data_IF_187877621241
#
_entry.id   IF_187877621241
#
_cell.length_a   1.000
_cell.length_b   1.000
_cell.length_c   1.000
_cell.angle_alpha   90.00
_cell.angle_beta   90.00
_cell.angle_gamma   90.00
#
_symmetry.space_group_name_H-M   'P 1'
#
loop_
_entity.id
_entity.type
_entity.pdbx_description
1 polymer ?
#
# COMPACT_ATOMS: atom_id res chain seq x y z
N UNK A 1 -1.42 55.88 -10.29
CA UNK A 1 -1.82 54.73 -10.26
C UNK A 1 -0.42 54.51 -11.22
N UNK A 2 0.08 53.93 -10.34
CA UNK A 2 1.59 53.32 -11.32
C UNK A 2 1.28 52.02 -11.69
N UNK A 3 2.08 51.87 -12.97
CA UNK A 3 1.73 50.71 -14.01
C UNK A 3 2.36 49.61 -13.42
N UNK A 4 2.53 48.58 -13.09
CA UNK A 4 3.16 47.79 -12.81
C UNK A 4 4.12 47.15 -14.02
N UNK A 5 5.28 47.60 -13.99
CA UNK A 5 5.78 47.53 -15.38
C UNK A 5 5.81 45.90 -15.26
N UNK A 6 5.45 44.99 -16.54
CA UNK A 6 5.54 44.19 -17.22
C UNK A 6 7.42 43.48 -17.40
N UNK A 7 7.80 42.43 -16.47
CA UNK A 7 9.06 41.45 -16.59
C UNK A 7 8.31 41.13 -17.79
N UNK A 8 9.86 41.46 -19.39
CA UNK A 8 9.26 41.28 -20.29
C UNK A 8 9.71 39.81 -20.24
N UNK A 9 10.14 39.02 -19.84
CA UNK A 9 11.09 38.53 -19.46
C UNK A 9 10.47 36.80 -18.73
N UNK A 10 9.06 36.83 -18.29
CA UNK A 10 8.09 35.42 -17.85
C UNK A 10 8.16 34.56 -18.92
N UNK A 11 8.51 33.24 -18.17
CA UNK A 11 8.39 31.99 -18.80
C UNK A 11 6.94 31.29 -18.88
N UNK A 12 6.47 31.35 -19.94
CA UNK A 12 4.94 30.32 -19.96
C UNK A 12 5.02 28.96 -18.50
N UNK A 13 4.37 29.14 -17.41
CA UNK A 13 4.37 28.38 -16.71
C UNK A 13 5.63 28.99 -15.01
N UNK A 14 5.73 29.80 -15.26
CA UNK A 14 6.40 30.72 -14.30
C UNK A 14 5.63 30.53 -12.93
N UNK A 15 5.87 30.56 -11.74
CA UNK A 15 4.83 30.76 -10.64
C UNK A 15 6.01 32.40 -10.14
N UNK A 16 4.87 32.81 -9.82
CA UNK A 16 5.42 34.25 -8.93
C UNK A 16 6.09 34.43 -7.59
N UNK A 17 6.98 34.55 -7.15
CA UNK A 17 7.41 35.06 -6.17
C UNK A 17 6.95 34.58 -4.88
N UNK A 18 5.89 35.04 -4.97
CA UNK A 18 4.89 34.85 -3.84
C UNK A 18 4.08 33.39 -3.15
N UNK A 19 4.66 32.52 -4.82
CA UNK A 19 3.97 31.15 -5.26
C UNK A 19 2.01 31.23 -5.40
N UNK A 20 1.46 32.51 -5.37
CA UNK A 20 -0.07 32.87 -5.77
C UNK A 20 -0.54 32.64 -7.70
N UNK A 21 0.34 32.80 -7.91
CA UNK A 21 -0.03 33.31 -9.07
C UNK A 21 0.67 32.27 -10.61
N UNK A 22 1.07 31.80 -11.43
CA UNK A 22 1.33 31.33 -12.50
C UNK A 22 1.32 32.41 -13.81
N UNK A 23 2.15 31.93 -14.45
CA UNK A 23 2.48 33.19 -16.11
C UNK A 23 1.60 32.07 -16.84
N UNK A 24 0.92 32.87 -17.25
CA UNK A 24 0.07 31.86 -18.50
C UNK A 24 0.62 32.23 -20.07
N UNK A 25 1.33 32.98 -20.18
CA UNK A 25 1.95 33.42 -21.79
C UNK A 25 1.42 35.36 -21.90
N UNK A 26 0.44 35.10 -21.39
CA UNK A 26 -0.57 37.03 -21.31
C UNK A 26 -0.55 37.71 -19.95
N UNK A 27 -0.84 36.66 -18.66
CA UNK A 27 -0.95 37.23 -18.21
C UNK A 27 -0.83 36.80 -16.47
N UNK A 28 -1.13 37.07 -14.98
CA UNK A 28 -0.56 36.36 -13.94
C UNK A 28 -1.60 35.58 -13.66
N UNK A 29 -2.06 34.75 -13.68
CA UNK A 29 -2.93 33.52 -13.18
C UNK A 29 -3.31 33.05 -11.94
N UNK A 30 -3.95 33.19 -11.19
CA UNK A 30 -4.21 32.31 -10.02
C UNK A 30 -4.08 30.93 -9.79
N UNK A 31 -3.32 30.66 -9.26
CA UNK A 31 -3.23 29.14 -8.63
C UNK A 31 -4.30 28.78 -7.98
N UNK A 32 -5.25 27.63 -8.22
CA UNK A 32 -6.09 27.11 -7.40
C UNK A 32 -5.48 26.41 -5.64
N UNK A 33 -5.83 27.32 -4.79
CA UNK A 33 -5.23 26.64 -3.49
C UNK A 33 -5.58 25.00 -3.13
N UNK A 34 -4.27 24.50 -2.89
CA UNK A 34 -4.00 23.02 -2.67
C UNK A 34 -3.72 22.61 -3.86
N UNK A 35 -3.17 22.92 -5.00
CA UNK A 35 -2.32 22.33 -6.48
C UNK A 35 -1.03 22.32 -5.77
N UNK A 36 -0.72 21.17 -6.26
CA UNK A 36 0.88 19.97 -6.54
C UNK A 36 1.51 19.94 -7.60
N UNK A 37 2.84 20.34 -7.79
CA UNK A 37 3.42 19.75 -9.20
C UNK A 37 3.59 18.52 -8.70
N UNK A 38 3.83 17.36 -9.60
CA UNK A 38 4.82 16.21 -9.36
C UNK A 38 6.04 16.69 -9.53
N UNK A 39 6.74 15.66 -8.96
CA UNK A 39 8.42 15.72 -8.96
C UNK A 39 8.81 14.87 -10.09
N UNK A 40 9.87 14.56 -9.69
CA UNK A 40 10.30 13.39 -10.61
C UNK A 40 10.62 11.89 -9.86
N UNK A 41 10.01 12.25 -8.72
CA UNK A 41 9.56 10.85 -7.93
C UNK A 41 7.95 10.51 -7.31
N UNK A 42 7.13 11.30 -8.10
CA UNK A 42 5.82 11.22 -8.01
C UNK A 42 5.14 9.89 -8.85
N UNK A 43 5.16 10.15 -10.04
CA UNK A 43 4.75 8.92 -11.17
C UNK A 43 5.93 7.67 -10.30
N UNK A 44 6.85 7.13 -10.07
CA UNK A 44 7.28 6.01 -9.94
C UNK A 44 7.42 5.60 -8.49
N UNK A 45 7.04 6.46 -7.48
CA UNK A 45 6.23 6.22 -6.07
C UNK A 45 4.67 5.50 -6.35
N UNK A 46 3.78 5.71 -7.10
CA UNK A 46 2.78 5.95 -7.41
C UNK A 46 2.88 4.35 -8.04
N UNK A 47 3.42 4.37 -8.81
CA UNK A 47 3.88 3.00 -9.63
C UNK A 47 4.57 2.07 -8.64
N UNK A 48 4.95 2.22 -8.29
CA UNK A 48 5.53 1.07 -7.38
C UNK A 48 4.26 0.87 -6.24
N UNK A 49 3.80 1.78 -5.51
CA UNK A 49 3.07 0.88 -4.95
C UNK A 49 1.93 0.74 -5.39
N UNK A 50 1.45 0.82 -6.36
CA UNK A 50 0.50 0.21 -7.00
C UNK A 50 0.89 -1.24 -7.48
N UNK A 51 2.03 -1.52 -7.95
CA UNK A 51 2.70 -2.54 -8.31
C UNK A 51 3.03 -3.55 -6.93
N UNK A 52 3.07 -2.87 -5.86
CA UNK A 52 3.52 -3.43 -4.85
C UNK A 52 2.14 -4.47 -4.64
N UNK A 53 1.44 -3.42 -4.20
CA UNK A 53 -0.33 -3.77 -3.79
C UNK A 53 -0.90 -4.81 -4.68
N UNK A 54 -1.01 -4.56 -6.18
CA UNK A 54 -1.39 -5.51 -7.13
C UNK A 54 -0.72 -7.34 -6.64
N UNK A 55 0.64 -7.09 -6.94
CA UNK A 55 1.26 -8.20 -6.59
C UNK A 55 0.66 -9.24 -5.67
N UNK A 56 1.21 -8.32 -4.41
CA UNK A 56 0.79 -8.84 -3.13
C UNK A 56 -0.59 -9.18 -2.64
N UNK A 57 -1.46 -8.53 -3.49
CA UNK A 57 -3.03 -9.10 -3.62
C UNK A 57 -3.36 -10.47 -4.00
N UNK A 58 -2.28 -10.45 -5.56
CA UNK A 58 -2.87 -11.60 -6.39
C UNK A 58 -1.76 -13.01 -5.80
N UNK A 59 -0.74 -12.95 -4.74
CA UNK A 59 0.17 -13.74 -3.89
C UNK A 59 -0.69 -14.25 -2.95
N UNK A 60 -1.52 -13.10 -2.25
CA UNK A 60 -1.83 -13.17 -1.16
C UNK A 60 -3.01 -14.40 -1.55
N UNK A 61 -4.03 -13.96 -2.10
CA UNK A 61 -5.32 -15.03 -3.32
C UNK A 61 -4.56 -16.40 -3.70
N UNK A 62 -3.39 -16.37 -4.36
CA UNK A 62 -2.91 -17.69 -4.91
C UNK A 62 -2.37 -18.93 -4.24
N UNK A 63 -1.79 -18.14 -2.87
CA UNK A 63 -1.41 -19.03 -1.95
C UNK A 63 -2.15 -19.43 -0.91
N UNK A 64 -3.57 -18.98 -0.61
CA UNK A 64 -3.97 -19.15 0.33
C UNK A 64 -5.17 -20.24 -0.66
N UNK A 65 -5.36 -19.85 -1.86
CA UNK A 65 -6.11 -20.95 -2.68
C UNK A 65 -5.49 -22.47 -2.72
N UNK A 66 -4.33 -22.37 -2.80
CA UNK A 66 -3.67 -23.47 -2.93
C UNK A 66 -3.14 -24.65 -1.73
N UNK A 67 -3.23 -23.57 -0.74
CA UNK A 67 -2.54 -23.53 1.06
C UNK A 67 -3.68 -24.10 1.83
N UNK A 68 -4.69 -23.32 1.87
CA UNK A 68 -5.69 -23.45 2.65
C UNK A 68 -7.06 -24.44 2.24
N UNK A 69 -6.68 -25.59 2.27
CA UNK A 69 -7.66 -26.69 2.43
C UNK A 69 -7.77 -27.38 3.49
N UNK A 70 -8.15 -28.47 3.42
CA UNK A 70 -8.82 -29.59 4.78
C UNK A 70 -7.71 -29.80 5.80
N UNK A 71 -6.80 -30.30 4.92
CA UNK A 71 -5.44 -30.88 5.90
C UNK A 71 -4.65 -30.05 6.09
N UNK A 72 -4.47 -29.08 5.76
CA UNK A 72 -3.63 -27.67 6.04
C UNK A 72 -4.35 -27.01 7.43
N UNK A 73 -5.69 -26.98 7.36
CA UNK A 73 -6.57 -26.33 8.57
C UNK A 73 -6.49 -27.57 9.38
N UNK A 74 -6.59 -28.89 9.30
CA UNK A 74 -6.73 -30.14 10.26
C UNK A 74 -5.88 -29.52 11.32
N UNK A 75 -4.44 -29.57 10.53
CA UNK A 75 -2.81 -29.40 11.24
C UNK A 75 -3.04 -28.42 12.20
N UNK A 76 -3.41 -27.07 11.41
CA UNK A 76 -3.37 -25.36 12.60
C UNK A 76 -4.29 -26.13 13.83
N UNK A 77 -5.94 -26.70 13.56
CA UNK A 77 -6.64 -27.14 14.45
C UNK A 77 -5.76 -28.29 15.65
N UNK A 78 -5.47 -28.56 15.16
CA UNK A 78 -4.63 -29.68 16.14
C UNK A 78 -3.05 -29.19 16.98
N UNK A 79 -2.69 -28.60 16.02
CA UNK A 79 -1.71 -27.31 16.63
C UNK A 79 -2.13 -26.66 17.73
N UNK A 80 -2.94 -25.96 17.51
CA UNK A 80 -3.41 -24.81 18.25
C UNK A 80 -4.64 -25.92 19.67
N UNK A 81 -4.70 -26.92 20.05
CA UNK A 81 -5.75 -27.27 20.74
C UNK A 81 -7.06 -26.97 20.52
N UNK A 82 -7.36 -26.85 19.41
CA UNK A 82 -8.63 -26.10 19.37
C UNK A 82 -9.84 -27.12 19.78
N UNK A 83 -10.89 -26.55 20.54
CA UNK A 83 -12.17 -27.39 21.38
C UNK A 83 -13.08 -27.44 20.08
N UNK A 84 -13.81 -28.48 19.89
CA UNK A 84 -15.29 -27.94 19.33
C UNK A 84 -16.32 -28.00 20.30
N UNK A 85 -16.89 -26.60 19.46
CA UNK A 85 -18.16 -26.63 20.87
C UNK A 85 -19.56 -28.18 20.84
N UNK A 86 -19.94 -27.99 22.11
CA UNK A 86 -20.91 -28.65 22.04
C UNK A 86 -22.20 -28.90 21.30
N UNK A 87 -22.49 -29.34 20.60
CA UNK A 87 -23.59 -29.74 19.96
C UNK A 87 -23.13 -29.25 18.36
N UNK A 88 -22.10 -29.28 17.84
CA UNK A 88 -21.26 -29.13 16.50
C UNK A 88 -20.45 -30.55 16.01
N UNK A 89 -20.25 -30.68 14.99
CA UNK A 89 -19.44 -31.40 14.74
C UNK A 89 -18.08 -31.27 13.94
N UNK A 90 -17.39 -31.81 13.85
CA UNK A 90 -15.82 -31.70 13.87
C UNK A 90 -15.54 -30.61 12.25
N UNK A 91 -16.45 -31.66 11.04
CA UNK A 91 -16.53 -31.43 10.12
C UNK A 91 -17.35 -29.94 9.57
N UNK A 92 -17.84 -29.52 9.98
CA UNK A 92 -19.18 -27.97 10.16
C UNK A 92 -17.51 -26.99 10.80
N UNK A 93 -17.53 -27.33 11.82
CA UNK A 93 -16.32 -26.08 12.19
C UNK A 93 -14.93 -26.39 11.05
N UNK A 94 -14.57 -27.18 10.65
CA UNK A 94 -14.03 -26.88 9.98
C UNK A 94 -13.91 -26.34 8.25
N UNK A 95 -14.61 -26.78 7.80
CA UNK A 95 -15.59 -25.88 6.73
C UNK A 95 -15.81 -24.58 6.98
N UNK A 96 -15.98 -23.92 7.96
CA UNK A 96 -16.66 -22.66 8.70
C UNK A 96 -15.23 -22.13 8.30
N UNK A 97 -14.12 -22.99 9.33
CA UNK A 97 -13.20 -21.78 9.29
C UNK A 97 -12.55 -21.94 8.18
N UNK A 98 -12.07 -23.25 6.81
CA UNK A 98 -11.40 -22.42 5.64
C UNK A 98 -12.63 -21.40 4.75
N UNK A 99 -13.67 -21.74 5.29
CA UNK A 99 -14.51 -20.59 4.38
C UNK A 99 -14.37 -18.77 5.16
N UNK A 100 -14.24 -18.89 6.36
CA UNK A 100 -13.83 -17.79 6.99
C UNK A 100 -12.13 -17.07 6.92
N UNK A 101 -11.48 -18.06 6.28
CA UNK A 101 -10.41 -17.63 6.04
C UNK A 101 -9.89 -17.47 4.92
N UNK A 102 -10.71 -17.96 3.97
CA UNK A 102 -10.39 -17.87 2.29
C UNK A 102 -11.38 -16.00 2.22
N UNK A 103 -12.71 -16.15 2.69
CA UNK A 103 -13.16 -14.88 2.47
C UNK A 103 -12.30 -13.63 3.25
N UNK A 104 -11.58 -13.94 4.04
CA UNK A 104 -10.97 -12.52 5.26
C UNK A 104 -9.91 -12.56 4.26
N UNK A 105 -9.52 -13.18 3.19
CA UNK A 105 -7.90 -12.94 2.36
C UNK A 105 -9.18 -12.37 1.07
N UNK A 106 -9.81 -12.62 0.59
CA UNK A 106 -10.32 -12.28 -0.49
C UNK A 106 -10.52 -10.37 -0.27
N UNK A 107 -11.30 -10.61 0.97
CA UNK A 107 -11.52 -8.95 1.27
C UNK A 107 -10.39 -8.24 1.21
N UNK A 108 -9.55 -8.44 2.00
CA UNK A 108 -7.93 -8.04 2.56
C UNK A 108 -7.65 -8.01 0.87
N UNK A 109 -7.58 -8.55 -0.32
CA UNK A 109 -6.86 -8.30 -1.71
C UNK A 109 -8.16 -7.29 -2.25
N UNK A 110 -9.17 -7.18 -2.09
CA UNK A 110 -10.01 -6.44 -3.10
C UNK A 110 -9.17 -5.16 -2.09
N UNK A 111 -9.26 -4.96 -0.91
CA UNK A 111 -8.65 -3.27 -0.19
C UNK A 111 -7.20 -2.82 -1.21
N UNK A 112 -6.54 -4.26 -1.00
CA UNK A 112 -5.00 -3.93 -1.85
C UNK A 112 -5.30 -3.60 -3.21
N UNK A 113 -6.12 -4.12 -3.68
CA UNK A 113 -6.38 -3.48 -5.28
C UNK A 113 -7.12 -2.45 -5.05
N UNK A 114 -8.08 -1.46 -4.15
CA UNK A 114 -8.48 -0.73 -3.76
C UNK A 114 -7.24 0.21 -3.67
N UNK A 115 -6.27 0.10 -3.19
CA UNK A 115 -4.95 0.34 -2.75
C UNK A 115 -3.67 0.88 -4.09
N UNK A 116 -4.28 -0.37 -4.79
CA UNK A 116 -3.36 -0.09 -5.75
C UNK A 116 -3.84 0.70 -6.88
N UNK A 117 -5.08 0.87 -7.49
CA UNK A 117 -5.83 2.21 -8.15
C UNK A 117 -5.96 2.93 -7.59
N UNK A 118 -6.09 3.56 -5.79
CA UNK A 118 -6.36 5.14 -5.33
C UNK A 118 -4.29 5.53 -5.42
N UNK A 119 -3.32 4.55 -5.91
CA UNK A 119 -2.08 4.95 -5.51
C UNK A 119 -1.78 5.28 -7.13
N UNK A 120 -2.14 4.26 -8.06
CA UNK A 120 -2.17 4.66 -9.66
C UNK A 120 -2.53 5.90 -10.13
N UNK A 121 -3.65 6.14 -9.24
CA UNK A 121 -4.72 7.64 -9.70
C UNK A 121 -3.92 8.61 -9.06
N UNK A 122 -2.89 8.20 -7.91
CA UNK A 122 -2.19 9.49 -7.12
C UNK A 122 -3.40 9.90 -6.10
N UNK A 123 -4.30 9.68 -5.73
CA UNK A 123 -5.47 10.03 -4.71
C UNK A 123 -4.67 10.15 -3.53
N UNK A 124 -4.57 11.83 -3.22
CA UNK A 124 -3.98 12.15 -1.80
C UNK A 124 -4.18 11.79 -0.41
N UNK A 125 -5.37 10.86 -0.15
CA UNK A 125 -5.62 10.47 0.87
C UNK A 125 -4.94 8.41 0.61
N UNK A 126 -5.36 8.69 0.08
CA UNK A 126 -4.65 7.47 -0.83
C UNK A 126 -3.07 7.37 -0.28
N UNK A 127 -2.26 8.22 -0.20
CA UNK A 127 -0.61 8.24 0.07
C UNK A 127 -0.59 8.21 1.80
N UNK A 128 -1.51 8.46 2.62
CA UNK A 128 -1.65 8.18 3.70
C UNK A 128 -1.80 6.76 4.46
N UNK A 129 -2.89 5.98 3.83
CA UNK A 129 -3.22 4.69 3.65
C UNK A 129 -1.87 4.03 3.30
N UNK A 130 -1.69 4.07 2.33
CA UNK A 130 -0.43 3.11 1.81
C UNK A 130 0.87 3.17 2.56
N UNK A 131 1.33 4.44 3.31
CA UNK A 131 2.45 4.79 4.03
C UNK A 131 1.98 3.66 5.29
N UNK A 132 0.49 3.99 6.17
CA UNK A 132 0.67 3.15 7.03
C UNK A 132 0.45 1.61 6.73
N UNK A 133 -0.33 0.98 5.87
CA UNK A 133 -0.12 -0.59 5.11
C UNK A 133 1.28 -0.97 4.91
N UNK A 134 1.88 -0.04 4.31
CA UNK A 134 3.92 -0.56 4.30
C UNK A 134 4.36 -0.73 5.54
N UNK A 135 4.16 0.37 6.91
CA UNK A 135 4.84 0.38 7.83
C UNK A 135 4.25 -0.88 8.65
N UNK A 136 2.81 -0.96 8.26
CA UNK A 136 2.40 -2.68 8.89
C UNK A 136 2.58 -3.83 8.05
N UNK A 137 2.56 -3.97 6.62
CA UNK A 137 3.62 -4.92 6.24
C UNK A 137 5.13 -5.22 6.76
N UNK A 138 5.68 -4.58 7.20
CA UNK A 138 7.38 -4.38 8.11
C UNK A 138 7.09 -5.14 9.06
N UNK A 139 6.06 -5.35 9.99
CA UNK A 139 5.65 -5.86 11.24
C UNK A 139 5.21 -6.93 10.89
N UNK A 140 4.71 -7.50 9.65
CA UNK A 140 4.82 -9.01 9.38
C UNK A 140 5.35 -10.07 9.36
N UNK A 141 7.32 -9.35 8.99
CA UNK A 141 8.22 -10.33 9.55
C UNK A 141 8.15 -10.50 10.19
N UNK A 142 8.32 -10.25 11.41
CA UNK A 142 8.63 -10.51 12.92
C UNK A 142 7.39 -11.76 13.24
N UNK A 143 5.91 -11.59 12.70
CA UNK A 143 5.21 -12.82 13.07
C UNK A 143 5.49 -13.55 12.10
N UNK A 144 5.84 -14.10 11.07
CA UNK A 144 6.20 -15.72 10.11
C UNK A 144 7.51 -15.84 11.00
N UNK A 145 8.21 -15.04 11.42
CA UNK A 145 9.46 -15.96 12.45
C UNK A 145 8.97 -16.99 13.30
N UNK A 146 7.86 -17.22 13.93
CA UNK A 146 7.26 -18.42 14.69
C UNK A 146 6.73 -19.69 13.88
N UNK A 147 6.73 -19.32 12.33
CA UNK A 147 6.52 -20.31 11.43
C UNK A 147 8.31 -20.90 10.68
N UNK A 148 9.03 -20.18 11.20
CA UNK A 148 10.71 -20.36 10.52
C UNK A 148 10.79 -21.65 11.61
N UNK A 149 10.65 -21.09 13.17
CA UNK A 149 10.87 -21.93 14.23
C UNK A 149 10.09 -23.19 14.34
N UNK A 150 8.64 -23.18 13.98
CA UNK A 150 7.61 -24.76 13.98
C UNK A 150 6.84 -24.65 12.84
N UNK A 151 7.39 -25.38 11.60
CA UNK A 151 7.11 -25.45 10.19
C UNK A 151 5.84 -26.26 9.96
N UNK A 152 6.00 -27.07 11.06
CA UNK A 152 4.65 -28.34 11.63
C UNK A 152 3.68 -27.74 12.05
N UNK A 153 3.46 -26.52 12.06
CA UNK A 153 2.10 -25.82 12.81
C UNK A 153 1.50 -25.07 11.65
N UNK A 154 2.37 -24.41 10.70
CA UNK A 154 1.53 -23.63 9.59
C UNK A 154 0.80 -24.24 8.43
N UNK A 155 -0.76 -23.30 8.35
CA UNK A 155 -0.84 -23.94 7.15
C UNK A 155 -0.17 -23.62 5.81
N UNK A 156 0.82 -22.88 5.45
CA UNK A 156 1.08 -22.43 4.46
C UNK A 156 3.15 -23.56 4.94
N UNK A 157 3.26 -23.56 3.67
CA UNK A 157 4.64 -24.23 3.57
C UNK A 157 5.36 -23.31 3.89
N UNK A 158 6.94 -23.24 4.38
CA UNK A 158 8.21 -22.73 4.52
C UNK A 158 8.23 -21.86 3.37
N UNK A 159 8.28 -22.02 1.95
CA UNK A 159 9.22 -21.80 0.88
C UNK A 159 7.76 -21.04 0.65
N UNK A 160 6.87 -20.44 0.50
CA UNK A 160 5.72 -19.50 0.60
C UNK A 160 5.90 -18.38 1.33
N UNK A 161 5.97 -19.07 2.66
CA UNK A 161 6.62 -18.00 3.57
C UNK A 161 7.89 -17.21 4.07
N UNK A 162 8.51 -17.88 2.97
CA UNK A 162 9.85 -16.58 2.57
C UNK A 162 9.87 -15.99 1.41
N UNK A 163 8.72 -16.00 0.23
CA UNK A 163 8.19 -15.14 -0.10
C UNK A 163 7.86 -13.90 0.21
N UNK A 164 6.65 -14.16 1.37
CA UNK A 164 6.24 -13.80 2.33
C UNK A 164 7.05 -12.84 2.65
N UNK A 165 8.30 -13.11 3.21
CA UNK A 165 9.49 -12.19 3.72
C UNK A 165 9.93 -10.89 2.88
N UNK A 166 10.01 -11.18 1.43
CA UNK A 166 10.43 -10.70 0.66
C UNK A 166 9.81 -9.50 0.21
N UNK A 167 8.08 -9.58 0.49
CA UNK A 167 7.33 -8.42 0.83
C UNK A 167 7.46 -7.82 1.73
N UNK A 168 7.47 -8.30 3.37
CA UNK A 168 7.62 -7.81 4.01
C UNK A 168 9.16 -6.47 4.13
N UNK A 169 10.17 -7.10 3.16
CA UNK A 169 11.28 -6.28 2.81
C UNK A 169 11.09 -5.06 2.50
N UNK A 170 10.27 -5.50 0.88
CA UNK A 170 9.94 -4.21 -0.05
C UNK A 170 9.31 -3.53 0.55
N UNK A 171 7.84 -4.06 1.88
CA UNK A 171 7.48 -2.74 2.53
C UNK A 171 7.94 -1.96 3.01
N UNK A 172 8.61 -2.32 4.14
CA UNK A 172 9.44 -1.40 4.56
C UNK A 172 10.47 -0.60 3.84
N UNK A 173 11.14 -0.87 2.88
CA UNK A 173 11.81 -0.23 2.08
C UNK A 173 10.73 0.92 1.22
N UNK A 174 9.64 0.44 0.68
CA UNK A 174 8.89 1.33 0.18
C UNK A 174 7.76 2.52 1.33
N UNK A 175 7.94 1.98 2.59
CA UNK A 175 7.74 2.70 3.91
C UNK A 175 8.84 4.32 3.91
N UNK A 176 10.03 3.40 4.18
CA UNK A 176 10.88 4.64 3.85
C UNK A 176 11.02 5.38 2.99
N UNK A 177 10.91 5.03 1.58
CA UNK A 177 10.87 6.15 0.23
C UNK A 177 9.71 7.20 0.69
N UNK A 178 8.94 6.34 1.00
CA UNK A 178 7.27 7.08 1.24
C UNK A 178 7.74 8.20 1.65
N UNK A 179 8.14 7.89 3.46
CA UNK A 179 8.14 8.55 4.35
C UNK A 179 9.19 10.18 3.98
N UNK A 180 10.76 9.20 3.38
CA UNK A 180 11.46 10.68 2.93
C UNK A 180 10.72 11.25 1.51
N UNK A 181 9.79 11.23 0.78
CA UNK A 181 9.27 11.48 0.01
C UNK A 181 8.43 12.73 0.54
N UNK A 182 7.34 12.21 1.91
CA UNK A 182 6.58 13.17 2.17
C UNK A 182 7.13 14.13 2.77
N UNK A 183 8.25 14.28 3.74
CA UNK A 183 9.20 15.04 4.33
C UNK A 183 9.47 15.65 3.55
N UNK A 184 10.19 15.71 2.18
CA UNK A 184 11.15 16.25 0.98
C UNK A 184 9.48 17.35 0.30
N UNK A 185 9.03 17.06 -0.32
CA UNK A 185 8.05 17.41 -1.21
C UNK A 185 6.65 17.19 -0.40
N UNK A 186 5.92 16.41 0.15
CA UNK A 186 4.25 16.34 0.77
C UNK A 186 4.19 14.50 0.02
N UNK A 187 3.03 14.49 0.46
CA UNK A 187 1.87 13.25 -0.23
C UNK A 187 1.87 13.18 -1.53
N UNK A 188 2.74 11.15 -1.69
CA UNK A 188 2.97 11.22 -3.43
C UNK A 188 4.39 11.99 -3.84
N UNK A 189 4.85 12.49 -3.07
CA UNK A 189 6.49 13.56 -3.31
C UNK A 189 6.04 15.08 -4.43
N UNK A 190 4.56 15.17 -4.32
CA UNK A 190 4.15 16.38 -4.64
C UNK A 190 4.93 17.43 -3.98
N UNK A 191 5.21 18.70 -4.82
CA UNK A 191 5.83 20.09 -4.21
C UNK A 191 4.57 21.30 -4.39
N UNK A 192 5.18 22.40 -3.50
CA UNK A 192 3.87 23.48 -3.47
C UNK A 192 4.78 24.21 -4.63
N UNK A 193 4.01 24.56 -5.76
CA UNK A 193 4.18 25.62 -6.40
C UNK A 193 4.81 26.83 -6.14
N UNK A 194 6.11 26.85 -6.65
CA UNK A 194 6.78 27.99 -6.58
C UNK A 194 8.37 27.27 -5.45
N UNK A 195 8.04 26.00 -4.90
CA UNK A 195 9.38 25.20 -4.54
C UNK A 195 9.84 24.86 -4.89
#
# INVERSE_FOLDING_TARGET
>A
MAALTENPTAAVGQVSADGQFRWDGQQWVPIPRGSREPTPWTRPMQLAAAAFFTVQALYSVIVSVIFINRDSMLRVMRAQGTTIPQGSDFDTVLNISIFIALAFVIVIAILELVAALGSYLGWRWMFWVALVLFALGGIGALTNLGTFAHPDTSPIPVGAVAISELFAIVSVAMFVWLLIGVIRFGPWAMKRPGT
#
